data_IF_802354386247
#
_entry.id   IF_802354386247
#
_cell.length_a   1.000
_cell.length_b   1.000
_cell.length_c   1.000
_cell.angle_alpha   90.00
_cell.angle_beta   90.00
_cell.angle_gamma   90.00
#
_symmetry.space_group_name_H-M   'P 1'
#
loop_
_entity.id
_entity.type
_entity.pdbx_description
1 polymer ?
#
# COMPACT_ATOMS: atom_id res chain seq x y z
N UNK A 1 7.92 -73.11 10.78
CA UNK A 1 7.84 -71.81 11.22
C UNK A 1 8.37 -70.52 10.56
N UNK A 2 7.58 -69.70 9.75
CA UNK A 2 8.36 -68.68 9.14
C UNK A 2 8.10 -67.41 10.29
N UNK A 3 9.16 -66.96 10.76
CA UNK A 3 9.18 -65.16 10.96
C UNK A 3 9.65 -64.42 10.00
N UNK A 4 9.34 -63.90 8.92
CA UNK A 4 9.67 -62.77 8.62
C UNK A 4 9.48 -61.79 9.46
N UNK A 5 10.30 -60.83 9.90
CA UNK A 5 10.41 -59.57 10.51
C UNK A 5 9.83 -58.53 8.96
N UNK A 6 9.00 -57.87 9.33
CA UNK A 6 8.99 -56.68 8.37
C UNK A 6 9.44 -55.58 8.93
N UNK A 7 10.23 -55.22 8.27
CA UNK A 7 10.92 -53.66 8.15
C UNK A 7 9.71 -52.65 7.71
N UNK A 8 9.34 -51.53 8.72
CA UNK A 8 8.39 -50.65 8.60
C UNK A 8 9.11 -49.79 7.66
N UNK A 9 8.85 -49.92 6.13
CA UNK A 9 8.89 -48.43 4.84
C UNK A 9 8.03 -47.69 5.59
N UNK A 10 8.73 -46.33 6.07
CA UNK A 10 7.92 -45.64 6.36
C UNK A 10 8.14 -44.13 6.89
N UNK A 11 9.77 -43.81 6.74
CA UNK A 11 10.22 -42.51 7.37
C UNK A 11 10.18 -41.39 6.42
N UNK A 12 8.90 -41.06 6.59
CA UNK A 12 8.56 -39.62 6.05
C UNK A 12 9.29 -38.20 6.67
N UNK A 13 10.95 -38.26 6.45
CA UNK A 13 11.79 -37.54 6.73
C UNK A 13 11.52 -36.58 5.85
N UNK A 14 10.50 -35.12 6.11
CA UNK A 14 10.68 -33.95 5.29
C UNK A 14 12.07 -33.27 5.14
N UNK A 15 12.83 -33.83 4.10
CA UNK A 15 13.86 -32.91 4.23
C UNK A 15 14.38 -31.73 4.58
N UNK A 16 15.15 -31.10 4.87
CA UNK A 16 15.87 -29.72 4.75
C UNK A 16 15.30 -28.83 3.77
N UNK A 17 15.21 -29.07 2.48
CA UNK A 17 14.85 -28.47 1.04
C UNK A 17 12.71 -28.31 1.42
N UNK A 18 12.46 -28.92 2.17
CA UNK A 18 10.72 -29.48 2.60
C UNK A 18 10.19 -27.68 3.10
N UNK A 19 10.92 -27.80 4.36
CA UNK A 19 10.85 -26.81 4.87
C UNK A 19 11.06 -25.00 4.77
N UNK A 20 12.39 -25.29 4.35
CA UNK A 20 12.74 -23.84 3.14
C UNK A 20 11.85 -23.46 2.32
N UNK A 21 11.33 -24.56 1.27
CA UNK A 21 10.04 -23.78 0.39
C UNK A 21 8.89 -23.45 0.95
N UNK A 22 8.77 -24.44 2.19
CA UNK A 22 7.20 -23.62 3.02
C UNK A 22 7.94 -22.49 3.04
N UNK A 23 8.68 -22.24 3.88
CA UNK A 23 8.93 -20.76 4.41
C UNK A 23 8.79 -19.55 3.76
N UNK A 24 9.84 -20.05 2.36
CA UNK A 24 9.57 -19.10 1.60
C UNK A 24 8.14 -18.54 0.63
N UNK A 25 7.52 -20.17 1.01
CA UNK A 25 5.98 -19.79 0.21
C UNK A 25 5.25 -18.58 1.08
N UNK A 26 5.45 -18.91 2.47
CA UNK A 26 4.71 -18.15 3.75
C UNK A 26 5.28 -16.42 3.36
N UNK A 27 6.50 -16.25 3.39
CA UNK A 27 7.17 -14.91 3.17
C UNK A 27 6.48 -14.36 2.05
N UNK A 28 6.26 -14.69 0.95
CA UNK A 28 5.32 -14.62 -0.25
C UNK A 28 4.19 -14.07 -0.14
N UNK A 29 3.26 -15.13 0.96
CA UNK A 29 1.85 -14.89 0.72
C UNK A 29 1.75 -13.47 1.80
N UNK A 30 2.73 -13.28 3.00
CA UNK A 30 2.85 -11.91 3.45
C UNK A 30 2.81 -11.35 3.16
N UNK A 31 3.97 -10.92 1.38
CA UNK A 31 4.34 -10.25 0.86
C UNK A 31 2.89 -9.60 0.52
N UNK A 32 2.31 -10.51 -0.15
CA UNK A 32 0.86 -10.38 -1.08
C UNK A 32 -0.24 -9.82 -0.13
N UNK A 33 -0.38 -9.62 0.60
CA UNK A 33 -1.31 -9.36 2.07
C UNK A 33 -1.13 -7.95 2.18
N UNK A 34 -0.05 -7.90 2.44
CA UNK A 34 1.01 -6.35 2.59
C UNK A 34 0.63 -5.39 1.41
N UNK A 35 1.08 -5.73 0.37
CA UNK A 35 0.20 -5.29 -1.18
C UNK A 35 -0.98 -5.07 -1.03
N UNK A 36 -1.55 -6.24 -1.27
CA UNK A 36 -2.97 -5.90 -1.13
C UNK A 36 -3.61 -4.84 -0.09
N UNK A 37 -3.02 -5.05 0.68
CA UNK A 37 -3.71 -3.82 1.66
C UNK A 37 -3.14 -2.22 0.92
N UNK A 38 -2.13 -1.98 1.10
CA UNK A 38 -1.19 -0.86 0.27
C UNK A 38 -2.69 -0.75 -0.85
N UNK A 39 -2.65 -1.56 -2.04
CA UNK A 39 -3.45 -1.21 -2.82
C UNK A 39 -4.65 -0.95 -2.64
N UNK A 40 -5.67 -1.56 -1.65
CA UNK A 40 -6.89 -1.31 -1.11
C UNK A 40 -6.89 0.02 -0.87
N UNK A 41 -6.21 0.58 0.28
CA UNK A 41 -5.65 1.97 0.67
C UNK A 41 -5.74 2.98 -0.37
N UNK A 42 -4.92 2.78 -1.51
CA UNK A 42 -4.45 3.73 -2.61
C UNK A 42 -5.82 4.08 -3.41
N UNK A 43 -6.20 2.40 -3.68
CA UNK A 43 -7.57 2.78 -4.58
C UNK A 43 -8.81 3.39 -3.96
N UNK A 44 -9.00 3.23 -2.67
CA UNK A 44 -10.35 3.38 -1.90
C UNK A 44 -10.00 5.49 -1.82
N UNK A 45 -8.55 5.47 -1.65
CA UNK A 45 -7.91 6.80 -1.59
C UNK A 45 -8.07 7.48 -2.99
N UNK A 46 -7.97 7.10 -3.53
CA UNK A 46 -8.45 7.71 -5.12
C UNK A 46 -9.70 7.88 -5.54
N UNK A 47 -10.33 6.88 -5.24
CA UNK A 47 -11.85 6.43 -5.30
C UNK A 47 -12.65 8.08 -5.04
N UNK A 48 -12.53 8.09 -3.48
CA UNK A 48 -13.25 9.60 -3.30
C UNK A 48 -12.84 10.92 -3.31
N UNK A 49 -12.05 10.85 -4.82
CA UNK A 49 -12.17 12.33 -5.92
C UNK A 49 -13.27 11.90 -6.61
N UNK A 50 -13.79 10.68 -6.55
CA UNK A 50 -15.00 10.95 -8.12
C UNK A 50 -16.47 11.48 -7.25
N UNK A 51 -16.85 11.35 -5.94
CA UNK A 51 -17.95 11.68 -5.34
C UNK A 51 -17.37 12.68 -4.44
N UNK A 52 -16.45 13.89 -5.03
CA UNK A 52 -16.11 14.65 -3.90
C UNK A 52 -16.91 15.47 -3.50
N UNK A 53 -17.87 16.08 -4.27
CA UNK A 53 -18.79 16.98 -3.81
C UNK A 53 -19.95 16.23 -2.28
N UNK A 54 -20.16 14.79 -2.74
CA UNK A 54 -20.99 14.07 -1.69
C UNK A 54 -20.25 14.02 -0.63
N UNK A 55 -18.76 14.07 -1.13
CA UNK A 55 -18.36 13.15 0.28
C UNK A 55 -17.90 14.35 1.07
N UNK A 56 -17.85 15.55 0.88
CA UNK A 56 -17.40 16.52 1.94
C UNK A 56 -18.37 17.55 2.35
N UNK A 57 -19.54 17.31 1.51
CA UNK A 57 -21.25 17.35 2.11
C UNK A 57 -21.33 16.40 3.46
N UNK A 58 -21.00 15.34 2.93
CA UNK A 58 -21.57 14.18 3.96
C UNK A 58 -20.45 14.90 5.48
N UNK A 59 -19.03 14.95 5.32
CA UNK A 59 -18.65 15.59 6.09
C UNK A 59 -18.82 16.41 7.20
N UNK A 60 -19.25 17.52 6.40
CA UNK A 60 -19.79 18.30 6.97
C UNK A 60 -20.71 18.45 8.22
N UNK A 61 -21.97 17.61 7.28
CA UNK A 61 -23.09 17.22 8.08
C UNK A 61 -22.61 16.56 9.42
N UNK A 62 -21.43 15.48 9.45
CA UNK A 62 -20.92 14.72 10.06
C UNK A 62 -20.83 15.28 11.66
N UNK A 63 -19.13 16.60 10.78
CA UNK A 63 -19.01 17.74 11.99
C UNK A 63 -19.99 18.33 12.73
N UNK A 64 -21.35 18.72 12.37
CA UNK A 64 -22.41 19.42 12.86
C UNK A 64 -22.89 18.30 13.57
N UNK A 65 -23.42 16.99 13.43
CA UNK A 65 -24.01 16.24 13.63
C UNK A 65 -23.43 15.75 15.58
N UNK A 66 -21.94 15.44 14.93
CA UNK A 66 -21.10 14.75 16.04
C UNK A 66 -21.10 16.01 17.19
N UNK A 67 -21.16 17.11 16.78
CA UNK A 67 -20.67 18.43 17.75
C UNK A 67 -19.33 18.77 17.61
N UNK A 68 -18.51 18.28 16.82
CA UNK A 68 -17.08 18.86 16.66
C UNK A 68 -16.81 20.18 16.09
N UNK A 69 -17.80 20.59 15.31
CA UNK A 69 -17.65 22.07 14.68
C UNK A 69 -17.63 22.82 15.81
N UNK A 70 -18.53 22.85 16.86
CA UNK A 70 -18.22 23.25 18.25
C UNK A 70 -17.30 22.87 19.03
N UNK A 71 -16.63 21.46 19.01
CA UNK A 71 -15.40 21.44 19.79
C UNK A 71 -14.06 22.10 19.52
N UNK A 72 -14.23 22.29 18.11
CA UNK A 72 -13.31 22.47 17.18
C UNK A 72 -13.57 23.98 16.37
N UNK A 73 -13.81 24.69 16.14
CA UNK A 73 -14.14 25.69 15.37
C UNK A 73 -13.43 26.28 14.05
N UNK A 74 -12.38 25.98 14.38
CA UNK A 74 -11.28 26.15 13.26
C UNK A 74 -11.51 24.53 12.20
N UNK A 75 -11.92 23.74 12.46
CA UNK A 75 -12.01 22.48 11.91
C UNK A 75 -13.63 22.40 11.17
N UNK A 76 -14.59 22.89 12.14
CA UNK A 76 -15.81 22.98 11.50
C UNK A 76 -15.67 24.34 10.54
N UNK A 77 -15.23 25.70 10.69
CA UNK A 77 -14.74 26.88 9.83
C UNK A 77 -14.42 25.84 8.69
N UNK A 78 -13.18 25.39 8.19
CA UNK A 78 -12.69 24.81 7.36
C UNK A 78 -13.18 23.73 6.34
N UNK A 79 -14.17 22.83 7.32
CA UNK A 79 -15.03 21.43 6.84
C UNK A 79 -16.01 22.36 5.51
N UNK A 80 -16.64 23.18 6.41
CA UNK A 80 -17.58 23.95 5.80
C UNK A 80 -17.54 25.09 4.47
N UNK A 81 -16.22 25.65 4.97
CA UNK A 81 -15.87 26.47 3.86
C UNK A 81 -15.59 25.70 2.29
N UNK A 82 -14.88 24.31 3.14
CA UNK A 82 -14.71 23.00 1.85
C UNK A 82 -16.12 22.66 1.27
N UNK A 83 -16.69 22.43 1.77
CA UNK A 83 -17.58 21.46 1.15
C UNK A 83 -18.62 22.76 0.35
N UNK A 84 -18.86 23.95 0.82
CA UNK A 84 -19.61 25.26 -0.39
C UNK A 84 -18.99 25.65 -0.90
N UNK A 85 -17.52 25.40 -0.99
CA UNK A 85 -16.21 25.91 -2.62
C UNK A 85 -16.43 24.71 -3.14
N UNK A 86 -16.67 23.55 -3.00
CA UNK A 86 -16.52 22.60 -4.00
C UNK A 86 -17.74 22.44 -4.50
N UNK A 87 -19.47 22.48 -3.58
CA UNK A 87 -20.25 22.69 -4.04
C UNK A 87 -20.48 23.82 -5.66
N UNK A 88 -20.27 24.72 -5.33
CA UNK A 88 -20.41 25.95 -6.04
C UNK A 88 -19.06 25.92 -7.28
N UNK A 89 -18.02 25.64 -6.86
CA UNK A 89 -17.09 25.39 -8.10
C UNK A 89 -17.59 24.11 -9.20
N UNK A 90 -18.74 23.44 -8.73
CA UNK A 90 -19.07 22.03 -9.77
C UNK A 90 -20.33 22.78 -9.99
N UNK A 91 -20.98 23.03 -9.48
CA UNK A 91 -22.28 23.80 -9.77
C UNK A 91 -22.59 24.90 -10.95
N UNK A 92 -20.93 25.88 -10.83
CA UNK A 92 -21.04 26.83 -11.83
C UNK A 92 -20.00 26.40 -12.84
N UNK A 93 -18.96 25.56 -12.38
CA UNK A 93 -18.08 25.05 -13.24
C UNK A 93 -17.66 23.64 -13.05
N UNK A 94 -18.57 22.63 -13.71
CA UNK A 94 -18.89 21.34 -13.69
C UNK A 94 -17.47 20.53 -13.87
N UNK A 95 -16.72 21.23 -15.43
CA UNK A 95 -15.76 20.82 -16.02
C UNK A 95 -14.57 20.87 -14.96
N UNK A 96 -14.56 21.09 -13.55
CA UNK A 96 -13.51 21.63 -12.98
C UNK A 96 -13.70 19.81 -12.43
N UNK A 97 -14.61 19.33 -12.08
CA UNK A 97 -14.52 18.07 -11.72
C UNK A 97 -13.94 16.92 -12.55
N UNK A 98 -13.69 17.17 -13.81
CA UNK A 98 -12.47 16.69 -14.46
C UNK A 98 -11.17 16.54 -13.99
N UNK A 99 -11.03 17.50 -13.24
CA UNK A 99 -9.27 17.47 -12.84
C UNK A 99 -9.38 16.48 -11.83
N UNK A 100 -10.56 15.90 -10.92
CA UNK A 100 -10.57 14.98 -9.64
C UNK A 100 -10.84 13.66 -10.69
N UNK A 101 -11.75 13.46 -11.44
CA UNK A 101 -11.46 12.35 -12.23
C UNK A 101 -9.92 11.90 -12.35
N UNK A 102 -9.13 12.82 -12.95
CA UNK A 102 -8.02 12.75 -13.47
C UNK A 102 -7.06 12.03 -12.31
N UNK A 103 -7.15 12.75 -11.16
CA UNK A 103 -6.54 12.33 -9.49
C UNK A 103 -6.76 10.92 -9.88
N UNK A 104 -8.30 10.71 -9.72
CA UNK A 104 -9.07 9.14 -9.17
C UNK A 104 -7.72 7.95 -10.41
N UNK A 105 -7.97 8.23 -11.27
CA UNK A 105 -7.61 7.85 -12.58
C UNK A 105 -5.95 7.46 -12.02
N UNK A 106 -4.99 8.58 -11.65
CA UNK A 106 -3.48 8.41 -11.53
C UNK A 106 -3.69 6.73 -10.35
N UNK A 107 -4.50 7.31 -9.15
CA UNK A 107 -4.73 6.18 -8.05
C UNK A 107 -4.58 4.76 -8.83
N UNK A 108 -5.46 4.56 -9.47
CA UNK A 108 -5.50 3.46 -10.21
C UNK A 108 -4.92 2.82 -11.19
N UNK A 109 -3.89 3.79 -12.18
CA UNK A 109 -3.15 3.42 -12.42
C UNK A 109 -1.68 3.11 -11.83
N UNK A 110 -1.60 3.78 -10.71
CA UNK A 110 -0.59 3.28 -10.08
C UNK A 110 -1.14 2.20 -9.18
N UNK A 111 -1.77 1.80 -8.66
CA UNK A 111 -2.45 0.55 -8.10
C UNK A 111 -2.13 -0.70 -9.13
N UNK A 112 -2.58 -0.32 -10.44
CA UNK A 112 -2.24 -1.43 -11.45
C UNK A 112 -0.91 -1.66 -11.46
N UNK A 113 0.34 -0.68 -10.97
CA UNK A 113 1.42 -0.93 -11.31
C UNK A 113 2.08 -1.86 -10.25
N UNK A 114 0.95 -2.02 -9.49
CA UNK A 114 1.21 -3.63 -8.17
C UNK A 114 1.30 -4.50 -8.53
N UNK A 115 0.75 -5.34 -10.19
CA UNK A 115 0.60 -6.18 -10.67
C UNK A 115 1.71 -6.93 -10.56
N UNK A 116 2.86 -6.17 -10.76
CA UNK A 116 4.04 -7.03 -11.29
C UNK A 116 4.75 -7.54 -9.83
N UNK A 117 5.07 -6.88 -8.48
CA UNK A 117 5.21 -6.86 -7.06
C UNK A 117 4.37 -8.08 -7.03
N UNK A 118 3.23 -8.37 -7.49
CA UNK A 118 2.16 -9.54 -6.90
C UNK A 118 2.63 -10.58 -7.24
N UNK A 119 2.76 -10.79 -8.76
CA UNK A 119 3.13 -11.90 -9.36
C UNK A 119 4.70 -12.41 -8.77
N UNK A 120 5.42 -11.18 -9.22
CA UNK A 120 7.09 -11.74 -8.49
C UNK A 120 7.65 -10.43 -7.58
N UNK A 121 8.02 -10.13 -6.60
CA UNK A 121 8.58 -9.11 -5.98
C UNK A 121 9.45 -8.86 -5.94
N UNK A 122 10.46 -9.86 -5.90
CA UNK A 122 11.68 -9.67 -6.47
C UNK A 122 12.65 -8.95 -7.46
N UNK A 123 11.90 -9.89 -8.47
CA UNK A 123 11.93 -9.11 -10.18
C UNK A 123 11.29 -7.61 -9.67
N UNK A 124 10.29 -7.06 -9.03
CA UNK A 124 9.57 -6.04 -9.75
C UNK A 124 9.76 -5.06 -8.50
N UNK A 125 10.77 -5.56 -7.30
CA UNK A 125 11.60 -4.49 -6.05
C UNK A 125 11.36 -3.21 -6.68
N UNK A 126 11.89 -2.38 -7.59
CA UNK A 126 11.70 -1.12 -8.13
C UNK A 126 10.00 -0.55 -7.28
N UNK A 127 9.42 -1.50 -8.45
CA UNK A 127 8.25 -0.65 -7.77
C UNK A 127 8.04 -0.14 -6.62
N UNK A 128 8.24 -0.93 -5.40
CA UNK A 128 7.79 -0.75 -3.83
C UNK A 128 9.15 0.53 -3.31
N UNK A 129 10.12 0.07 -3.92
CA UNK A 129 10.76 1.53 -3.73
C UNK A 129 10.59 2.92 -4.41
N UNK A 130 9.90 2.91 -5.65
CA UNK A 130 9.45 4.01 -6.86
C UNK A 130 7.83 4.30 -5.37
N UNK A 131 7.10 3.61 -5.05
CA UNK A 131 5.89 4.16 -4.35
C UNK A 131 6.53 4.33 -2.47
N UNK A 132 7.40 4.00 -2.20
CA UNK A 132 8.10 4.59 -1.13
C UNK A 132 8.43 6.16 -1.39
N UNK A 133 9.47 5.93 -2.40
CA UNK A 133 9.83 7.79 -2.73
C UNK A 133 8.37 8.68 -3.34
N UNK A 134 7.38 8.04 -4.04
CA UNK A 134 6.04 8.43 -4.05
C UNK A 134 5.31 8.98 -2.46
N UNK A 135 5.32 7.83 -1.66
CA UNK A 135 4.98 8.29 -0.13
C UNK A 135 5.64 9.69 0.27
N UNK A 136 6.48 9.39 0.34
CA UNK A 136 7.89 10.34 0.68
C UNK A 136 7.28 11.86 0.17
N UNK A 137 7.71 11.74 -1.21
CA UNK A 137 7.18 12.84 -1.95
C UNK A 137 5.67 13.74 -1.31
N UNK A 138 4.71 12.95 -0.71
CA UNK A 138 3.40 13.70 -0.26
C UNK A 138 3.29 14.82 0.90
N UNK A 139 4.84 14.51 1.76
CA UNK A 139 5.35 15.68 2.81
C UNK A 139 5.52 17.24 2.09
N UNK A 140 6.74 16.86 1.14
CA UNK A 140 6.97 18.48 0.72
C UNK A 140 5.60 18.87 -0.17
N UNK A 141 5.08 17.75 -0.95
CA UNK A 141 3.65 18.68 -1.67
C UNK A 141 2.96 19.54 -0.70
N UNK A 142 2.21 18.84 0.41
CA UNK A 142 1.92 19.07 1.34
C UNK A 142 2.01 20.22 2.24
N UNK A 143 3.48 20.30 2.34
CA UNK A 143 3.92 21.49 2.91
C UNK A 143 4.25 22.79 1.99
N UNK A 144 4.04 22.54 0.90
CA UNK A 144 4.74 23.90 -0.35
C UNK A 144 3.02 24.33 -0.89
N UNK A 145 2.99 23.23 -1.42
CA UNK A 145 1.25 23.75 -2.45
C UNK A 145 0.33 23.76 -1.15
N UNK A 146 0.05 23.40 0.07
CA UNK A 146 -0.84 23.56 1.06
C UNK A 146 -0.79 25.23 1.28
N UNK A 147 0.34 25.96 1.95
CA UNK A 147 0.36 27.15 2.24
C UNK A 147 -0.09 28.00 1.01
N UNK A 148 0.59 27.73 -0.79
CA UNK A 148 0.29 28.22 -1.47
C UNK A 148 -1.26 28.53 -2.14
N UNK A 149 -1.98 27.46 -1.25
CA UNK A 149 -3.45 26.71 -1.56
C UNK A 149 -4.49 27.61 -0.45
N UNK A 150 -3.68 27.77 0.54
CA UNK A 150 -4.59 28.62 1.61
C UNK A 150 -5.20 27.67 2.89
N UNK A 151 -4.59 26.64 2.40
CA UNK A 151 -4.54 25.06 3.38
C UNK A 151 -4.27 25.20 4.36
N UNK A 152 -4.83 25.02 5.73
CA UNK A 152 -4.75 25.30 7.56
C UNK A 152 -3.49 24.11 7.58
N UNK A 153 -2.95 24.39 8.54
CA UNK A 153 -1.65 23.23 8.77
C UNK A 153 -2.66 21.88 9.22
N UNK A 154 -3.03 21.73 10.22
CA UNK A 154 -3.69 20.77 10.81
C UNK A 154 -4.28 19.65 9.46
N UNK A 155 -4.84 20.15 8.64
CA UNK A 155 -5.50 19.73 7.45
C UNK A 155 -4.42 19.06 6.54
N UNK A 156 -3.22 20.49 6.34
CA UNK A 156 -2.03 19.62 6.04
C UNK A 156 -1.47 18.39 7.10
N UNK A 157 -1.20 18.39 7.70
CA UNK A 157 -0.94 17.07 8.38
C UNK A 157 -2.01 15.76 8.54
N UNK A 158 -2.78 15.91 8.12
CA UNK A 158 -3.72 15.00 7.45
C UNK A 158 -3.48 14.50 6.22
N UNK A 159 -3.23 15.45 5.26
CA UNK A 159 -2.53 15.00 4.10
C UNK A 159 -1.17 14.21 4.02
N UNK A 160 -0.64 14.72 4.90
CA UNK A 160 0.71 14.25 4.82
C UNK A 160 0.77 12.74 5.89
N UNK A 161 -0.12 12.59 6.43
CA UNK A 161 -0.41 11.40 6.92
C UNK A 161 -1.10 10.12 6.30
N UNK A 162 -1.25 10.23 4.65
CA UNK A 162 -1.56 9.34 3.84
C UNK A 162 -0.05 8.86 3.49
N UNK A 163 0.72 9.70 2.93
CA UNK A 163 1.85 9.31 3.04
C UNK A 163 3.06 8.45 3.41
N UNK A 164 2.59 8.68 5.25
CA UNK A 164 3.48 8.42 6.18
C UNK A 164 2.52 6.95 6.84
N UNK A 165 1.41 6.59 6.54
CA UNK A 165 0.63 5.50 7.01
C UNK A 165 1.59 4.71 5.69
N UNK A 166 1.00 4.84 4.36
CA UNK A 166 1.24 4.36 3.09
C UNK A 166 2.93 3.79 3.07
N UNK A 167 3.45 4.09 3.29
CA UNK A 167 5.10 3.86 4.01
C UNK A 167 5.67 2.80 4.54
N UNK A 168 4.35 2.36 5.66
CA UNK A 168 4.76 1.67 6.58
C UNK A 168 4.39 0.20 6.06
N UNK A 169 3.24 0.01 5.54
CA UNK A 169 3.54 -1.17 4.25
C UNK A 169 4.29 -1.81 3.25
N UNK A 170 4.63 -0.78 2.69
CA UNK A 170 5.92 -0.78 1.83
C UNK A 170 7.25 -1.12 2.42
N UNK A 171 7.63 -0.60 3.43
CA UNK A 171 9.11 -0.96 4.16
C UNK A 171 8.63 -2.53 4.66
N UNK A 172 7.38 -2.65 5.28
CA UNK A 172 7.85 -4.28 5.46
C UNK A 172 7.68 -4.85 4.55
N UNK A 173 6.77 -4.92 3.15
CA UNK A 173 7.08 -5.53 1.38
C UNK A 173 8.76 -5.36 1.32
N UNK A 174 9.11 -4.55 1.81
CA UNK A 174 11.02 -3.94 1.07
C UNK A 174 11.49 -5.01 1.81
N UNK A 175 11.33 -4.95 3.22
CA UNK A 175 12.25 -5.54 3.98
C UNK A 175 12.46 -7.53 4.17
N UNK A 176 10.59 -7.79 3.66
CA UNK A 176 10.57 -8.93 3.17
C UNK A 176 10.66 -9.91 2.11
N UNK A 177 11.14 -8.75 1.03
CA UNK A 177 11.89 -9.28 -0.22
C UNK A 177 13.29 -9.09 -0.31
N UNK A 178 13.49 -8.68 0.47
CA UNK A 178 15.37 -8.37 1.03
C UNK A 178 15.63 -9.90 1.63
N UNK A 179 14.93 -10.18 2.23
CA UNK A 179 14.62 -11.55 2.66
C UNK A 179 14.89 -12.65 2.28
N UNK A 180 13.51 -12.37 0.88
CA UNK A 180 13.46 -13.59 -0.15
C UNK A 180 14.52 -13.56 -1.60
N UNK A 181 15.24 -12.50 -1.71
CA UNK A 181 16.44 -12.44 -2.44
C UNK A 181 17.45 -13.04 -1.96
N UNK A 182 17.96 -12.57 -0.56
CA UNK A 182 18.76 -13.45 0.37
C UNK A 182 18.52 -14.89 0.44
N UNK A 183 17.65 -15.17 0.21
CA UNK A 183 17.55 -16.99 0.54
C UNK A 183 17.52 -17.59 -0.64
N UNK A 184 16.72 -16.81 -2.09
CA UNK A 184 16.86 -17.47 -3.05
C UNK A 184 18.66 -17.40 -3.81
N UNK A 185 19.11 -16.43 -3.56
CA UNK A 185 20.93 -16.61 -3.47
C UNK A 185 21.56 -17.62 -2.72
N UNK A 186 21.13 -18.07 -1.56
CA UNK A 186 21.89 -19.10 -0.74
C UNK A 186 21.61 -20.21 -1.36
N UNK A 187 20.59 -20.48 -1.41
CA UNK A 187 19.74 -21.78 -2.30
C UNK A 187 20.22 -21.88 -3.91
N UNK A 188 20.78 -20.81 -4.64
CA UNK A 188 21.28 -20.91 -5.94
C UNK A 188 22.92 -21.47 -5.45
N UNK A 189 23.58 -20.88 -4.70
CA UNK A 189 24.94 -21.40 -4.21
C UNK A 189 25.06 -23.37 -4.09
N UNK A 190 23.83 -23.40 -3.16
CA UNK A 190 24.09 -24.83 -2.47
C UNK A 190 23.61 -25.67 -3.72
N UNK A 191 22.81 -25.24 -4.89
CA UNK A 191 22.54 -26.26 -6.23
C UNK A 191 23.80 -26.53 -6.68
N UNK A 192 25.00 -25.36 -6.70
CA UNK A 192 25.99 -25.05 -7.76
C UNK A 192 26.66 -26.40 -7.24
N UNK A 193 27.07 -26.38 -5.57
CA UNK A 193 27.77 -26.72 -5.19
C UNK A 193 27.34 -28.30 -4.93
N UNK A 194 26.34 -28.94 -4.95
CA UNK A 194 26.05 -30.17 -5.65
C UNK A 194 26.32 -30.66 -6.69
N UNK A 195 25.68 -29.33 -8.04
CA UNK A 195 26.52 -30.03 -9.39
C UNK A 195 27.78 -29.88 -9.42
N UNK A 196 28.29 -29.36 -9.24
CA UNK A 196 29.90 -29.49 -9.33
C UNK A 196 31.01 -30.32 -7.86
N UNK A 197 31.01 -32.01 -8.30
CA UNK A 197 31.88 -32.34 -7.61
C UNK A 197 33.58 -31.74 -7.43
N UNK A 198 33.68 -31.43 -6.17
CA UNK A 198 35.02 -31.50 -6.20
C UNK A 198 36.19 -32.35 -6.59
N UNK A 199 37.45 -31.39 -7.32
CA UNK A 199 38.08 -32.16 -7.59
C UNK A 199 39.11 -33.20 -7.68
#
# INVERSE_FOLDING_TARGET
MSDIATVPAGSTTAGPDSASATDTALVRRRIRRWLWLFIACLVLSGLTAFPLQTETSLLARLVDATGLGSALPDLGTWVHRVSEGVADGYGRHPFLAYGTDWLAFAHLVIAAAFRGPLRDPVRNVWVVRWAMLACGGVVPLALICGPLRGVPLFWQCVDMSFGLVGLVPLLVVHRLIRALEWQQAVSAHHDFARAVPSP
#
